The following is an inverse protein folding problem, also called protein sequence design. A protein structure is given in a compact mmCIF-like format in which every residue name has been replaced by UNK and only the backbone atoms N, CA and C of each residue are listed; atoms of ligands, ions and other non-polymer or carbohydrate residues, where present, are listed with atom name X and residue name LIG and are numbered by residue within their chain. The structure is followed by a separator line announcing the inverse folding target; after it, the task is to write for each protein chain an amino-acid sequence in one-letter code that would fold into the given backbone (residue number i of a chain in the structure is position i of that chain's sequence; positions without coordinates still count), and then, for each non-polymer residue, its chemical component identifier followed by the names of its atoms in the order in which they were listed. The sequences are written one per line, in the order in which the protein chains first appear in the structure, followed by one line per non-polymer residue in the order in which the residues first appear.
data_IF_266280441742
#
_entry.id   IF_266280441742
#
_cell.length_a   1.000
_cell.length_b   1.000
_cell.length_c   1.000
_cell.angle_alpha   90.00
_cell.angle_beta   90.00
_cell.angle_gamma   90.00
#
_symmetry.space_group_name_H-M   'P 1'
#
loop_
_entity.id
_entity.type
_entity.pdbx_description
1 polymer ?
#
# COMPACT_ATOMS: atom_id res chain seq x y z
N UNK A 1 4.79 -16.90 -3.43
CA UNK A 1 3.82 -16.37 -4.02
C UNK A 1 3.29 -14.88 -3.82
N UNK A 2 2.74 -15.45 -2.49
CA UNK A 2 1.84 -13.95 -1.79
C UNK A 2 3.11 -12.93 -1.53
N UNK A 3 4.24 -13.13 -1.20
CA UNK A 3 4.86 -12.35 -0.37
C UNK A 3 5.90 -11.43 -2.08
N UNK A 4 6.14 -12.39 -2.84
CA UNK A 4 7.00 -11.73 -4.03
C UNK A 4 5.50 -10.29 -4.60
N UNK A 5 4.51 -10.74 -4.64
CA UNK A 5 3.47 -9.48 -4.96
C UNK A 5 3.60 -8.76 -4.12
N UNK A 6 3.39 -8.64 -2.29
CA UNK A 6 3.71 -8.06 -1.74
C UNK A 6 4.80 -6.79 -2.21
N UNK A 7 6.20 -7.29 -1.62
CA UNK A 7 7.32 -7.18 -2.07
C UNK A 7 7.23 -6.11 -3.58
N UNK A 8 6.86 -6.57 -4.32
CA UNK A 8 6.71 -5.42 -5.94
C UNK A 8 6.31 -4.69 -5.78
N UNK A 9 4.97 -4.66 -5.07
CA UNK A 9 4.26 -3.68 -5.22
C UNK A 9 4.56 -2.24 -3.88
N UNK A 10 5.74 -3.12 -2.77
CA UNK A 10 5.93 -2.07 -2.02
C UNK A 10 7.14 -1.38 -2.37
N UNK A 11 7.98 -2.07 -3.61
CA UNK A 11 9.23 -1.32 -3.86
C UNK A 11 8.77 -0.17 -5.15
N UNK A 12 7.50 -0.63 -5.52
CA UNK A 12 7.14 0.25 -6.60
C UNK A 12 6.42 1.76 -5.54
N UNK A 13 5.79 1.66 -5.11
CA UNK A 13 5.45 2.74 -4.20
C UNK A 13 6.69 3.47 -3.48
N UNK A 14 8.00 2.67 -3.01
CA UNK A 14 8.51 3.16 -2.09
C UNK A 14 9.69 4.40 -2.86
N UNK A 15 9.38 3.92 -4.45
CA UNK A 15 10.25 4.34 -5.30
C UNK A 15 9.53 5.43 -6.06
N UNK A 16 8.17 5.20 -6.26
CA UNK A 16 7.57 6.27 -6.62
C UNK A 16 7.02 7.33 -5.93
N UNK A 17 7.17 7.79 -4.17
CA UNK A 17 7.04 8.47 -3.54
C UNK A 17 8.22 8.82 -3.01
N UNK A 18 9.31 8.08 -3.44
CA UNK A 18 11.13 9.00 -3.12
C UNK A 18 10.91 8.25 -1.33
N UNK A 19 10.35 7.24 -0.81
CA UNK A 19 10.74 7.39 0.29
C UNK A 19 11.46 5.90 0.75
N UNK A 20 11.83 6.31 2.23
CA UNK A 20 12.74 4.45 2.57
C UNK A 20 11.77 3.87 3.28
N UNK A 21 12.04 2.33 2.87
CA UNK A 21 11.74 1.04 3.37
C UNK A 21 11.00 1.53 5.46
N UNK A 22 12.02 2.43 5.74
CA UNK A 22 12.12 2.77 7.30
C UNK A 22 10.84 3.93 7.69
N UNK A 23 10.80 4.49 6.30
CA UNK A 23 9.67 5.39 6.76
C UNK A 23 8.14 5.13 6.51
N UNK A 24 8.58 3.96 5.21
CA UNK A 24 7.30 3.51 4.66
C UNK A 24 6.43 2.81 6.27
N UNK A 25 7.19 2.26 6.91
CA UNK A 25 6.90 1.03 8.22
C UNK A 25 6.77 1.84 9.40
N UNK A 26 7.16 3.39 9.86
CA UNK A 26 7.04 4.17 10.76
C UNK A 26 6.07 4.17 11.52
N UNK A 27 5.21 4.67 12.45
CA UNK A 27 4.29 5.21 12.49
C UNK A 27 4.54 6.85 12.90
N UNK A 28 4.10 6.85 11.73
CA UNK A 28 3.95 8.96 11.50
C UNK A 28 2.55 8.98 10.88
N UNK A 29 2.53 10.41 11.37
CA UNK A 29 1.14 11.27 10.73
C UNK A 29 1.34 12.04 9.10
N UNK A 30 2.80 11.83 8.69
CA UNK A 30 3.34 12.37 7.18
C UNK A 30 1.97 11.95 6.19
N UNK A 31 1.44 12.75 5.99
CA UNK A 31 0.27 12.40 5.14
C UNK A 31 1.04 12.03 3.54
N UNK A 32 2.14 12.34 2.98
CA UNK A 32 2.82 11.62 2.38
C UNK A 32 2.70 10.31 2.27
N UNK A 33 3.30 9.73 3.39
CA UNK A 33 3.71 8.21 3.66
C UNK A 33 1.65 7.64 3.77
N UNK A 34 1.08 7.84 5.00
CA UNK A 34 0.16 7.65 4.88
C UNK A 34 -1.09 7.97 3.80
N UNK A 35 -0.84 8.08 2.90
CA UNK A 35 -1.03 8.35 1.45
C UNK A 35 -0.35 7.28 0.52
N UNK A 36 0.53 6.91 0.96
CA UNK A 36 1.46 5.78 0.23
C UNK A 36 0.79 4.07 0.48
N UNK A 37 1.00 4.66 1.72
CA UNK A 37 0.19 3.28 2.71
C UNK A 37 -0.66 2.83 1.87
N UNK A 38 -2.25 3.75 1.92
CA UNK A 38 -3.85 3.70 1.39
C UNK A 38 -3.14 3.35 -0.21
N UNK A 39 -2.18 3.30 -0.62
CA UNK A 39 -2.40 3.25 -2.22
C UNK A 39 -1.49 1.50 -2.87
N UNK A 40 -1.02 1.19 -1.43
CA UNK A 40 -0.23 0.11 -1.35
C UNK A 40 -0.94 -0.60 -1.24
N UNK A 41 -1.86 -0.67 0.01
CA UNK A 41 -3.26 -1.38 0.52
C UNK A 41 -4.06 -2.12 -1.05
N UNK A 42 -4.29 -0.93 -1.61
CA UNK A 42 -5.52 -0.70 -2.19
C UNK A 42 -4.79 -1.76 -3.60
N UNK A 43 -3.48 -1.19 -3.99
CA UNK A 43 -3.27 -2.20 -4.72
C UNK A 43 -2.43 -3.37 -4.81
N UNK A 44 -2.51 -3.87 -3.62
CA UNK A 44 -2.36 -5.29 -3.21
C UNK A 44 -3.76 -5.93 -3.16
N UNK A 45 -4.97 -5.13 -2.48
CA UNK A 45 -5.95 -5.88 -2.55
C UNK A 45 -6.56 -5.99 -3.92
N UNK A 46 -6.58 -5.24 -4.80
CA UNK A 46 -7.47 -5.19 -5.74
C UNK A 46 -6.48 -5.84 -7.29
N UNK A 47 -5.24 -5.05 -7.00
CA UNK A 47 -4.38 -5.98 -8.40
C UNK A 47 -3.57 -7.06 -8.01
N UNK A 48 -2.92 -6.90 -6.85
CA UNK A 48 -2.57 -8.37 -6.36
C UNK A 48 -3.12 -9.61 -6.14
N UNK A 49 -4.45 -9.29 -6.20
CA UNK A 49 -5.39 -10.18 -5.19
C UNK A 49 -5.25 -10.72 -3.68
N UNK A 50 -3.91 -10.02 -3.21
CA UNK A 50 -4.01 -10.52 -1.72
C UNK A 50 -5.53 -10.34 -0.64
N UNK A 51 -5.50 -11.24 0.06
CA UNK A 51 -6.69 -11.14 1.42
C UNK A 51 -6.13 -10.07 2.30
N UNK A 52 -7.02 -8.98 2.87
CA UNK A 52 -6.52 -8.55 3.61
C UNK A 52 -6.15 -8.79 4.96
N UNK A 53 -6.39 -10.46 5.32
CA UNK A 53 -5.37 -10.69 6.55
C UNK A 53 -4.36 -11.03 6.20
N UNK A 54 -3.77 -11.52 4.92
CA UNK A 54 -2.23 -11.38 4.35
C UNK A 54 -2.12 -10.48 4.24
N UNK A 55 -2.54 -9.17 3.89
CA UNK A 55 -1.26 -7.83 4.04
C UNK A 55 -1.39 -7.05 5.10
N UNK A 56 -2.58 -7.65 6.25
CA UNK A 56 -2.35 -7.54 7.60
C UNK A 56 -1.15 -8.41 8.67
N UNK A 57 -0.58 -9.54 8.35
CA UNK A 57 -0.01 -10.02 8.23
C UNK A 57 1.65 -9.79 8.03
N UNK A 58 1.58 -9.90 6.38
CA UNK A 58 2.53 -9.23 6.29
C UNK A 58 3.70 -7.81 6.77
N UNK A 59 2.73 -7.12 6.71
CA UNK A 59 2.79 -6.10 7.55
C UNK A 59 3.40 -5.91 8.91
N UNK A 60 2.52 -6.71 9.61
CA UNK A 60 3.41 -6.79 11.23
C UNK A 60 4.92 -7.97 10.59
N UNK A 61 5.14 -8.62 9.87
CA UNK A 61 6.17 -9.11 9.54
C UNK A 61 7.15 -7.84 9.25
N UNK A 62 7.03 -6.87 8.91
CA UNK A 62 8.06 -6.25 8.65
C UNK A 62 7.89 -5.06 9.86
N UNK A 63 7.16 -5.30 11.33
CA UNK A 63 7.50 -4.27 12.51
C UNK A 63 6.05 -3.46 12.59
N UNK A 64 5.10 -3.66 11.40
CA UNK A 64 4.03 -2.57 11.36
C UNK A 64 2.74 -3.74 12.11
N UNK A 65 2.73 -3.02 13.21
CA UNK A 65 1.26 -3.82 13.62
C UNK A 65 0.13 -2.46 13.58
N UNK A 66 -1.09 -3.40 12.72
CA UNK A 66 -2.02 -2.45 12.03
C UNK A 66 -3.28 -3.80 12.25
N UNK A 67 -4.82 -3.35 12.50
CA UNK A 67 -6.00 -3.88 12.02
C UNK A 67 -6.51 -4.45 10.90
N UNK A 68 -7.16 -5.15 10.94
CA UNK A 68 -7.77 -5.00 9.69
C UNK A 68 -8.43 -3.92 9.21
N UNK A 69 -8.97 -3.06 9.95
CA UNK A 69 -9.53 -1.75 10.03
C UNK A 69 -9.25 -0.93 9.59
N UNK A 70 -8.15 -0.81 9.41
CA UNK A 70 -6.81 -0.09 8.97
C UNK A 70 -6.85 0.08 7.83
N UNK A 71 -6.30 -1.56 7.33
CA UNK A 71 -6.35 -1.65 5.74
C UNK A 71 -7.97 -1.47 5.02
N UNK A 72 -8.47 -1.61 5.20
CA UNK A 72 -9.75 -1.59 4.87
C UNK A 72 -10.18 0.31 4.74
N UNK A 73 -9.93 0.77 5.97
CA UNK A 73 -10.09 2.17 5.79
C UNK A 73 -9.30 2.72 4.68
N UNK A 74 -8.09 2.19 4.24
CA UNK A 74 -7.18 2.86 3.59
C UNK A 74 -7.34 2.24 2.15
N UNK A 75 -8.08 1.24 1.72
CA UNK A 75 -8.51 0.59 0.46
C UNK A 75 -9.52 1.37 -0.19
N UNK A 76 -10.70 1.76 1.30
CA UNK A 76 -11.79 2.80 1.02
C UNK A 76 -11.86 4.22 0.70
N UNK A 77 -10.49 4.23 1.16
CA UNK A 77 -9.91 5.87 0.41
C UNK A 77 -9.99 6.11 -0.61
N UNK A 78 -9.23 5.38 -1.27
CA UNK A 78 -8.97 5.82 -2.42
C UNK A 78 -9.99 4.88 -3.53
N UNK A 79 -10.58 3.86 -3.13
CA UNK A 79 -11.51 3.90 -4.03
C UNK A 79 -12.68 5.12 -3.82
N UNK A 80 -12.91 5.52 -2.77
CA UNK A 80 -13.50 6.97 -2.89
C UNK A 80 -12.92 8.64 -3.89
N UNK A 81 -11.58 8.03 -3.95
CA UNK A 81 -10.79 9.38 -4.63
C UNK A 81 -11.08 8.97 -6.51
N UNK A 82 -11.83 9.46 -6.62
CA UNK A 82 -11.70 9.98 -7.87
C UNK A 82 -11.04 10.56 -8.61
N UNK A 83 -9.91 11.24 -8.51
CA UNK A 83 -8.47 11.84 -9.44
C UNK A 83 -7.85 10.99 -10.41
N UNK A 84 -7.53 11.83 -11.21
CA UNK A 84 -6.38 11.30 -12.06
C UNK A 84 -5.17 11.09 -11.33
N UNK A 85 -4.64 11.19 -10.28
CA UNK A 85 -3.98 10.84 -9.37
C UNK A 85 -4.19 9.08 -9.08
N UNK A 86 -5.08 8.96 -8.53
CA UNK A 86 -4.88 7.39 -8.84
C UNK A 86 -5.18 6.64 -9.52
N UNK A 87 -6.00 6.86 -10.68
CA UNK A 87 -5.56 6.38 -12.15
C UNK A 87 -3.62 6.42 -12.82
N UNK A 88 -3.18 7.57 -12.45
CA UNK A 88 -1.89 7.66 -12.81
C UNK A 88 -1.21 6.73 -12.13
N UNK A 89 -1.24 6.33 -10.52
CA UNK A 89 -0.26 5.59 -10.16
C UNK A 89 -0.83 4.15 -9.98
N UNK A 90 -2.03 3.89 -10.35
CA UNK A 90 -2.70 2.51 -10.76
C UNK A 90 -1.60 2.29 -12.40
N UNK A 91 -1.51 3.14 -13.49
CA UNK A 91 -0.97 3.07 -14.48
C UNK A 91 0.03 2.56 -14.39
N UNK A 92 0.87 3.70 -13.96
CA UNK A 92 2.39 3.49 -13.32
C UNK A 92 3.02 2.37 -12.56
N UNK A 93 2.16 1.70 -11.84
CA UNK A 93 2.59 0.52 -10.85
C UNK A 93 2.21 -0.84 -11.87
N UNK A 94 1.33 -0.40 -11.92
CA UNK A 94 0.86 -2.12 -12.73
C UNK A 94 1.41 -2.58 -13.90
N UNK A 95 1.76 -1.80 -14.65
CA UNK A 95 2.38 -2.15 -15.71
C UNK A 95 3.92 -2.37 -15.41
N UNK A 96 4.53 -2.45 -14.49
CA UNK A 96 5.57 -2.74 -14.28
C UNK A 96 5.81 -4.61 -14.14
#
# INVERSE_FOLDING_TARGET
MQRKVFIKYLFNIINSFNISVDDFFKKTKDREIVEARHIFYWLCYNDGKLKISVIVRMMKDYGYNIGHSSVIYGINTIDETEDNYQLTIKESLCLV
#
